data_IF_811645488063
#
_entry.id   IF_811645488063
#
_cell.length_a   1.000
_cell.length_b   1.000
_cell.length_c   1.000
_cell.angle_alpha   90.00
_cell.angle_beta   90.00
_cell.angle_gamma   90.00
#
_symmetry.space_group_name_H-M   'P 1'
#
loop_
_entity.id
_entity.type
_entity.pdbx_description
1 polymer ?
#
# COMPACT_ATOMS: atom_id res chain seq x y z
N UNK A 1 1.82 4.42 9.27
CA UNK A 1 1.21 4.65 8.07
C UNK A 1 1.02 6.01 7.73
N UNK A 2 1.60 6.07 6.10
CA UNK A 2 1.42 7.29 5.70
C UNK A 2 2.68 7.80 5.93
N UNK A 3 3.93 7.26 6.21
CA UNK A 3 5.56 8.29 6.39
C UNK A 3 5.60 8.87 4.91
N UNK A 4 6.35 9.62 5.14
CA UNK A 4 6.74 10.60 3.90
C UNK A 4 7.95 9.56 3.18
N UNK A 5 8.78 8.79 3.66
CA UNK A 5 9.13 8.12 2.79
C UNK A 5 8.57 7.18 2.45
N UNK A 6 7.78 6.08 2.72
CA UNK A 6 6.95 5.11 2.25
C UNK A 6 5.81 5.68 1.09
N UNK A 7 5.46 7.35 1.33
CA UNK A 7 4.86 7.86 0.23
C UNK A 7 5.57 8.17 -1.03
N UNK A 8 6.84 8.26 -0.98
CA UNK A 8 7.92 9.17 -1.95
C UNK A 8 7.81 7.43 -2.94
N UNK A 9 7.81 6.80 -2.14
CA UNK A 9 8.52 5.54 -2.61
C UNK A 9 6.76 4.97 -3.60
N UNK A 10 5.71 5.11 -3.11
CA UNK A 10 4.63 4.64 -3.90
C UNK A 10 3.91 5.81 -4.90
N UNK A 11 4.84 6.59 -5.08
CA UNK A 11 4.33 7.59 -6.14
C UNK A 11 4.84 6.91 -7.47
N UNK A 12 6.16 6.78 -7.94
CA UNK A 12 6.81 5.79 -8.79
C UNK A 12 6.10 4.95 -9.75
N UNK A 13 5.67 4.40 -8.47
CA UNK A 13 5.00 2.61 -8.29
C UNK A 13 3.12 2.92 -9.32
N UNK A 14 2.72 3.97 -8.91
CA UNK A 14 1.50 4.23 -9.23
C UNK A 14 1.88 4.84 -10.82
N UNK A 15 2.93 6.09 -11.27
CA UNK A 15 3.16 6.72 -12.18
C UNK A 15 3.22 5.28 -13.27
N UNK A 16 4.47 4.40 -12.85
CA UNK A 16 4.59 3.24 -13.71
C UNK A 16 3.70 2.87 -14.22
N UNK A 17 2.10 2.17 -13.50
CA UNK A 17 1.35 1.41 -13.28
C UNK A 17 0.60 2.08 -14.39
N UNK A 18 -0.16 3.16 -14.62
CA UNK A 18 -0.14 3.94 -15.06
C UNK A 18 0.14 3.67 -16.77
N UNK A 19 1.87 4.45 -16.52
CA UNK A 19 2.31 4.05 -18.30
C UNK A 19 1.98 2.75 -18.13
N UNK A 20 2.47 1.85 -17.52
CA UNK A 20 2.15 0.22 -18.23
C UNK A 20 1.03 0.30 -18.94
N UNK A 21 -0.12 0.52 -18.14
CA UNK A 21 -1.65 0.75 -19.09
C UNK A 21 -1.51 1.61 -20.31
N UNK A 22 -1.24 2.32 -20.57
CA UNK A 22 -1.03 3.65 -21.34
C UNK A 22 -0.05 2.90 -22.64
N UNK A 23 0.52 2.33 -22.53
CA UNK A 23 1.46 1.36 -23.23
C UNK A 23 0.75 0.15 -24.04
N UNK A 24 -0.19 -0.29 -23.39
CA UNK A 24 -0.80 -1.51 -23.64
C UNK A 24 -1.79 -1.47 -24.46
N UNK A 25 -2.37 0.14 -24.42
CA UNK A 25 -2.96 0.92 -24.95
C UNK A 25 -2.27 1.77 -26.60
N UNK A 26 -1.13 1.94 -26.18
CA UNK A 26 -0.87 2.35 -27.23
C UNK A 26 -0.27 1.01 -28.66
N UNK A 27 -0.03 0.11 -27.82
CA UNK A 27 0.35 -0.78 -28.55
C UNK A 27 -0.83 -1.55 -29.65
N UNK A 28 -1.81 -1.56 -29.26
CA UNK A 28 -3.27 -2.09 -29.78
C UNK A 28 -3.71 -1.21 -30.22
N UNK A 29 -3.67 -0.28 -30.41
CA UNK A 29 -4.46 1.29 -30.60
C UNK A 29 -4.08 2.18 -31.57
N UNK A 30 -2.59 2.58 -31.33
CA UNK A 30 -1.76 3.56 -31.82
C UNK A 30 -2.21 4.96 -31.22
N UNK A 31 -2.55 5.23 -29.95
CA UNK A 31 -3.28 6.11 -29.25
C UNK A 31 -2.32 5.98 -27.75
N UNK A 32 -2.45 7.18 -27.41
CA UNK A 32 -2.05 7.79 -25.88
C UNK A 32 -0.15 7.93 -25.78
N UNK A 33 0.44 8.61 -27.24
CA UNK A 33 1.61 8.46 -27.75
C UNK A 33 1.98 9.85 -26.55
N UNK A 34 1.56 10.48 -25.98
CA UNK A 34 1.86 11.85 -25.29
C UNK A 34 2.12 11.32 -23.98
N UNK A 35 0.65 10.57 -23.25
CA UNK A 35 0.48 10.28 -22.30
C UNK A 35 2.07 9.30 -21.78
N UNK A 36 2.26 8.36 -22.82
CA UNK A 36 2.89 7.47 -22.53
C UNK A 36 4.77 8.24 -21.98
N UNK A 37 4.84 9.17 -23.17
CA UNK A 37 6.14 10.20 -23.27
C UNK A 37 6.07 10.84 -21.38
N UNK A 38 5.29 11.42 -21.27
CA UNK A 38 4.70 12.74 -20.04
C UNK A 38 4.75 11.36 -18.98
N UNK A 39 4.28 10.34 -18.89
CA UNK A 39 4.11 8.99 -18.22
C UNK A 39 5.64 8.80 -17.40
N UNK A 40 6.40 8.09 -18.46
CA UNK A 40 7.94 7.78 -18.50
C UNK A 40 8.77 9.08 -17.80
N UNK A 41 8.58 10.19 -18.23
CA UNK A 41 9.53 11.23 -17.77
C UNK A 41 8.82 11.57 -16.45
N UNK A 42 7.62 11.52 -15.84
CA UNK A 42 7.08 11.80 -14.55
C UNK A 42 7.88 10.59 -13.46
N UNK A 43 7.86 9.47 -14.27
CA UNK A 43 8.25 8.08 -13.07
C UNK A 43 9.14 8.54 -13.14
N UNK A 44 10.41 8.69 -13.90
CA UNK A 44 11.86 8.57 -13.45
C UNK A 44 12.16 9.60 -12.97
N UNK A 45 11.41 10.87 -13.13
CA UNK A 45 11.52 12.15 -11.83
C UNK A 45 11.20 12.03 -10.52
N UNK A 46 10.02 11.06 -10.29
CA UNK A 46 9.59 11.17 -9.10
C UNK A 46 10.24 10.34 -8.32
N UNK A 47 10.76 9.33 -9.30
CA UNK A 47 11.80 8.21 -8.23
C UNK A 47 13.07 8.53 -8.18
N UNK A 48 13.77 9.86 -8.67
CA UNK A 48 14.85 10.92 -8.46
C UNK A 48 14.18 11.80 -7.10
N UNK A 49 13.40 12.22 -7.68
CA UNK A 49 12.85 13.20 -6.13
C UNK A 49 13.01 12.60 -5.06
N UNK A 50 12.29 11.36 -5.22
CA UNK A 50 12.05 10.13 -4.16
C UNK A 50 14.09 9.75 -3.08
N UNK A 51 14.75 9.90 -4.23
CA UNK A 51 16.13 9.91 -3.55
C UNK A 51 16.69 11.28 -2.98
N UNK A 52 15.99 12.31 -3.47
CA UNK A 52 16.54 13.78 -3.16
C UNK A 52 15.35 13.95 -2.29
N UNK A 53 14.44 13.86 -1.50
CA UNK A 53 13.41 13.82 -0.43
C UNK A 53 14.07 12.90 0.89
N UNK A 54 14.73 11.94 0.72
CA UNK A 54 15.07 10.99 1.68
C UNK A 54 16.24 11.35 2.46
N UNK A 55 17.64 12.29 0.93
CA UNK A 55 18.85 12.53 1.03
C UNK A 55 19.23 13.96 1.81
N UNK A 56 18.15 14.85 1.05
CA UNK A 56 17.96 16.47 1.41
C UNK A 56 17.83 16.43 3.24
N UNK A 57 17.52 15.67 4.20
CA UNK A 57 17.67 15.69 5.30
C UNK A 57 15.62 16.99 5.39
N UNK A 58 14.98 17.00 4.51
CA UNK A 58 14.04 17.96 4.74
C UNK A 58 12.90 17.22 5.08
N UNK A 59 12.73 15.67 5.06
CA UNK A 59 11.45 15.01 5.26
C UNK A 59 11.72 14.57 6.96
N UNK A 60 10.98 14.74 7.29
CA UNK A 60 10.66 14.61 9.30
C UNK A 60 9.82 13.34 9.18
N UNK A 61 10.50 11.86 8.82
CA UNK A 61 10.56 11.16 8.95
C UNK A 61 11.54 9.77 10.01
N UNK A 62 11.19 8.81 10.44
CA UNK A 62 11.74 7.66 10.92
C UNK A 62 12.46 7.25 9.99
N UNK A 63 12.40 6.86 9.05
CA UNK A 63 13.32 6.40 7.97
C UNK A 63 14.31 7.21 7.21
N UNK A 64 14.24 8.40 7.91
CA UNK A 64 15.60 9.70 7.24
C UNK A 64 17.03 8.94 8.18
N UNK A 65 18.09 8.20 7.67
CA UNK A 65 18.97 7.64 7.98
C UNK A 65 20.35 8.13 8.16
N UNK A 66 20.40 8.95 7.14
CA UNK A 66 21.10 9.90 6.16
C UNK A 66 21.07 10.87 5.40
N UNK A 67 20.94 11.99 6.49
CA UNK A 67 20.81 13.62 6.04
C UNK A 67 22.58 13.85 5.57
N UNK A 68 22.36 14.45 4.22
CA UNK A 68 23.35 15.11 3.17
C UNK A 68 22.91 15.72 2.90
N UNK A 69 22.87 16.64 2.99
CA UNK A 69 21.94 18.32 2.11
C UNK A 69 23.08 18.50 1.02
N UNK A 70 24.11 18.02 0.84
CA UNK A 70 25.35 18.45 -0.15
C UNK A 70 24.86 17.86 -1.10
N UNK A 71 24.93 16.66 -1.35
CA UNK A 71 24.34 15.37 -1.77
C UNK A 71 22.79 15.96 -2.61
N UNK A 72 22.09 16.18 -1.62
CA UNK A 72 20.75 16.60 -2.01
C UNK A 72 20.93 17.75 -2.44
N UNK A 73 20.94 18.89 -2.94
CA UNK A 73 21.57 19.70 -3.32
C UNK A 73 21.92 19.55 -4.59
N UNK A 74 22.99 18.52 -5.02
CA UNK A 74 23.82 18.03 -6.09
C UNK A 74 22.33 17.49 -6.92
N UNK A 75 21.81 16.33 -6.27
CA UNK A 75 20.03 15.64 -7.19
C UNK A 75 19.01 16.54 -7.75
N UNK A 76 19.11 17.78 -6.30
CA UNK A 76 17.57 18.66 -7.00
C UNK A 76 18.22 19.80 -8.18
N UNK A 77 19.61 19.78 -8.11
CA UNK A 77 20.07 20.60 -9.52
C UNK A 77 20.24 19.59 -11.13
N UNK A 78 20.38 18.48 -10.60
CA UNK A 78 20.26 17.34 -11.78
C UNK A 78 19.06 17.25 -12.18
N UNK A 79 18.36 16.88 -11.12
CA UNK A 79 16.74 16.60 -11.43
C UNK A 79 16.12 17.98 -11.86
N UNK A 80 15.87 18.78 -11.37
CA UNK A 80 16.13 20.27 -12.83
C UNK A 80 16.06 20.47 -13.66
N UNK A 81 17.64 20.16 -14.29
CA UNK A 81 18.35 20.04 -15.55
C UNK A 81 17.45 18.99 -16.15
N UNK A 82 17.39 18.11 -15.60
CA UNK A 82 16.64 16.93 -16.37
C UNK A 82 15.14 17.16 -16.87
N UNK A 83 14.61 17.80 -16.15
CA UNK A 83 12.93 17.68 -15.98
C UNK A 83 12.93 19.35 -17.20
N UNK A 84 14.02 19.90 -17.17
CA UNK A 84 14.00 21.16 -18.02
C UNK A 84 13.90 20.66 -19.36
N UNK A 85 15.17 19.70 -19.70
CA UNK A 85 15.33 19.13 -20.46
C UNK A 85 14.99 18.51 -21.39
N UNK A 86 13.66 17.62 -20.54
CA UNK A 86 12.63 16.13 -20.92
C UNK A 86 12.11 17.31 -21.65
N UNK A 87 11.43 18.88 -20.83
CA UNK A 87 10.06 19.32 -21.39
C UNK A 87 10.73 19.81 -22.56
N UNK A 88 11.61 20.23 -22.86
CA UNK A 88 12.34 20.85 -23.87
C UNK A 88 12.07 20.54 -25.22
N UNK A 89 12.86 18.88 -24.85
CA UNK A 89 12.84 18.10 -26.25
C UNK A 89 11.67 17.54 -26.42
N UNK A 90 10.36 17.35 -25.35
CA UNK A 90 8.71 17.12 -25.70
C UNK A 90 8.21 18.17 -26.93
N UNK A 91 8.39 19.50 -26.12
CA UNK A 91 7.40 20.59 -26.97
C UNK A 91 8.39 20.66 -28.52
N UNK A 92 9.45 20.67 -28.56
CA UNK A 92 10.56 20.68 -29.56
C UNK A 92 10.11 19.62 -31.21
N UNK A 93 9.84 18.14 -29.98
CA UNK A 93 10.47 16.93 -30.85
C UNK A 93 9.19 15.98 -31.25
N UNK A 94 8.16 16.25 -30.53
CA UNK A 94 6.80 15.88 -29.91
C UNK A 94 5.58 15.87 -31.24
N UNK A 95 5.44 15.50 -31.88
CA UNK A 95 4.83 15.37 -33.20
C UNK A 95 3.50 14.83 -32.60
N UNK A 96 2.04 15.36 -32.74
CA UNK A 96 1.16 14.49 -32.65
C UNK A 96 0.42 14.04 -33.89
N UNK A 97 0.78 12.87 -33.99
CA UNK A 97 0.15 12.15 -35.15
C UNK A 97 -1.53 11.71 -35.37
N UNK A 98 -2.08 12.43 -34.50
CA UNK A 98 -3.42 12.06 -33.81
C UNK A 98 -4.53 12.36 -35.08
N UNK A 99 -4.10 12.24 -36.61
CA UNK A 99 -4.90 12.49 -37.64
C UNK A 99 -6.04 11.47 -37.62
N UNK A 100 -6.11 10.45 -36.67
CA UNK A 100 -7.17 9.30 -36.97
C UNK A 100 -8.25 10.03 -35.95
N UNK A 101 -9.30 10.05 -36.46
CA UNK A 101 -10.34 10.56 -35.91
C UNK A 101 -10.84 9.26 -34.55
N UNK A 102 -10.41 9.07 -33.69
CA UNK A 102 -10.81 7.88 -32.80
C UNK A 102 -12.26 8.24 -31.99
N UNK A 103 -13.05 7.19 -32.61
CA UNK A 103 -14.51 7.34 -31.56
C UNK A 103 -14.54 6.77 -30.23
N UNK A 104 -14.38 7.14 -29.00
CA UNK A 104 -14.37 6.31 -27.78
C UNK A 104 -15.56 6.05 -27.36
N UNK A 105 -15.80 4.93 -27.10
CA UNK A 105 -17.30 4.15 -27.03
C UNK A 105 -17.25 4.14 -25.46
N UNK A 106 -18.10 4.56 -24.81
CA UNK A 106 -18.33 3.92 -23.37
C UNK A 106 -18.12 3.02 -22.97
N UNK A 107 -18.46 1.71 -22.94
CA UNK A 107 -18.41 0.51 -22.76
C UNK A 107 -17.52 -0.32 -23.59
N UNK A 108 -16.43 0.25 -23.56
CA UNK A 108 -15.27 -0.22 -24.20
C UNK A 108 -13.47 0.12 -23.21
N UNK A 109 -12.57 -1.38 -23.66
CA UNK A 109 -11.75 -1.47 -22.90
C UNK A 109 -10.69 -0.33 -22.87
N UNK A 110 -10.51 0.53 -24.10
CA UNK A 110 -9.86 1.58 -24.02
C UNK A 110 -10.12 3.15 -22.87
N UNK A 111 -11.99 2.75 -23.06
CA UNK A 111 -12.29 4.12 -21.96
C UNK A 111 -11.80 4.21 -20.60
N UNK A 112 -11.69 1.95 -20.44
CA UNK A 112 -12.22 1.55 -19.10
C UNK A 112 -10.57 1.38 -18.59
N UNK A 113 -9.64 1.42 -19.61
CA UNK A 113 -8.07 1.68 -19.58
C UNK A 113 -8.11 3.56 -18.80
N UNK A 114 -8.28 4.05 -19.58
CA UNK A 114 -8.19 5.46 -19.53
C UNK A 114 -9.16 5.98 -17.94
N UNK A 115 -9.76 5.35 -17.58
CA UNK A 115 -10.79 5.81 -16.18
C UNK A 115 -9.83 5.37 -15.22
N UNK A 116 -9.75 3.81 -15.46
CA UNK A 116 -8.45 3.55 -14.21
C UNK A 116 -6.97 4.75 -14.57
N UNK A 117 -6.26 5.28 -15.24
CA UNK A 117 -5.06 5.87 -15.01
C UNK A 117 -5.45 7.28 -14.40
N UNK A 118 -6.74 7.55 -15.01
CA UNK A 118 -7.49 8.94 -14.37
C UNK A 118 -7.62 8.94 -12.74
N UNK A 119 -7.94 7.85 -12.36
CA UNK A 119 -7.77 7.12 -10.41
C UNK A 119 -6.43 7.17 -10.06
N UNK A 120 -5.40 6.39 -10.94
CA UNK A 120 -4.50 6.29 -10.42
C UNK A 120 -3.66 7.55 -10.18
N UNK A 121 -4.20 8.72 -11.17
CA UNK A 121 -3.36 9.58 -11.53
C UNK A 121 -3.82 10.93 -10.21
N UNK A 122 -4.99 10.54 -10.01
CA UNK A 122 -5.83 11.19 -8.77
C UNK A 122 -5.26 11.05 -7.30
N UNK A 123 -4.85 9.34 -7.19
CA UNK A 123 -3.95 8.83 -6.21
C UNK A 123 -2.70 9.65 -6.09
N UNK A 124 -1.96 8.85 -6.94
CA UNK A 124 -0.84 10.16 -6.95
C UNK A 124 -0.69 11.54 -6.48
N UNK A 125 -1.87 12.29 -7.07
CA UNK A 125 -1.83 13.90 -6.47
C UNK A 125 -2.12 13.78 -5.72
N UNK A 126 -2.77 13.13 -4.77
CA UNK A 126 -3.57 13.07 -3.19
C UNK A 126 -1.85 12.78 -2.37
N UNK A 127 -1.06 11.91 -3.11
CA UNK A 127 -0.03 11.75 -1.59
C UNK A 127 1.08 12.49 -1.84
N UNK A 128 1.15 12.85 -3.57
CA UNK A 128 1.92 14.09 -3.79
C UNK A 128 2.11 15.27 -2.91
N UNK A 129 0.59 15.62 -2.95
CA UNK A 129 0.44 17.13 -2.06
C UNK A 129 0.57 16.69 -0.67
N UNK A 130 -0.18 15.77 -0.69
CA UNK A 130 -0.13 15.31 1.36
C UNK A 130 1.26 15.09 1.68
N UNK A 131 2.61 14.57 0.78
CA UNK A 131 3.89 14.63 1.21
C UNK A 131 4.36 16.37 0.86
N UNK A 132 4.34 16.43 0.43
CA UNK A 132 4.91 17.55 0.05
C UNK A 132 4.79 19.16 0.68
N UNK A 133 3.12 19.47 0.89
CA UNK A 133 2.44 20.53 1.16
C UNK A 133 3.34 20.85 2.51
N UNK A 134 3.37 19.59 3.68
CA UNK A 134 4.52 19.91 4.84
C UNK A 134 5.63 21.24 4.74
N UNK A 135 6.38 20.65 3.78
CA UNK A 135 7.56 21.22 3.18
C UNK A 135 7.62 22.33 2.79
N UNK A 136 6.44 22.69 2.11
CA UNK A 136 6.34 23.88 1.40
C UNK A 136 5.65 25.12 2.71
N UNK A 137 4.82 24.49 3.47
CA UNK A 137 4.78 25.20 4.59
C UNK A 137 5.55 25.79 5.33
N UNK A 138 6.65 24.58 6.06
CA UNK A 138 7.95 25.32 6.59
C UNK A 138 8.70 26.52 6.33
N UNK A 139 8.90 25.98 4.68
CA UNK A 139 9.63 27.26 4.09
C UNK A 139 9.29 28.60 4.15
N UNK A 140 7.88 28.68 4.00
CA UNK A 140 6.86 29.80 3.80
C UNK A 140 7.09 30.31 5.19
N UNK A 141 6.32 29.37 6.32
CA UNK A 141 5.69 30.52 7.36
C UNK A 141 6.52 29.82 8.60
N UNK A 142 7.58 29.17 8.41
CA UNK A 142 7.87 28.64 9.73
C UNK A 142 7.32 26.84 10.65
N UNK A 143 6.12 26.91 9.83
CA UNK A 143 5.14 26.15 10.86
C UNK A 143 5.20 24.49 10.70
N UNK A 144 5.62 23.99 11.30
CA UNK A 144 5.60 22.39 11.34
C UNK A 144 4.15 21.84 11.67
N UNK A 145 3.60 21.23 10.50
CA UNK A 145 3.03 20.60 10.45
C UNK A 145 3.19 19.27 9.91
N UNK A 146 2.21 18.11 10.44
CA UNK A 146 1.91 16.45 9.42
C UNK A 146 0.99 16.63 9.28
N UNK A 147 0.88 15.58 7.97
CA UNK A 147 -0.20 15.05 6.89
C UNK A 147 -0.35 13.59 7.42
N UNK A 148 -1.65 13.25 8.59
CA UNK A 148 -1.50 11.48 8.70
C UNK A 148 -2.62 11.22 8.00
N UNK A 149 -3.06 9.70 8.41
CA UNK A 149 -3.79 9.02 7.95
C UNK A 149 -5.13 9.74 7.35
N UNK A 150 -5.88 10.52 8.44
CA UNK A 150 -6.98 10.74 8.17
C UNK A 150 -7.13 11.98 7.13
N UNK A 151 -5.93 12.36 6.79
CA UNK A 151 -6.43 13.51 5.27
C UNK A 151 -6.45 12.31 4.20
N UNK A 152 -5.87 11.02 4.25
CA UNK A 152 -5.20 10.20 2.68
C UNK A 152 -6.53 9.47 3.27
N UNK A 153 -6.96 8.59 3.97
CA UNK A 153 -8.18 8.27 3.96
C UNK A 153 -9.39 8.67 3.73
N UNK A 154 -9.65 9.77 4.38
CA UNK A 154 -10.97 11.17 3.56
C UNK A 154 -10.76 11.09 1.84
N UNK A 155 -9.66 11.78 1.49
CA UNK A 155 -9.44 11.47 -0.20
C UNK A 155 -9.49 10.41 -0.59
N UNK A 156 -8.62 9.36 -0.52
CA UNK A 156 -8.69 8.16 -0.85
C UNK A 156 -9.72 7.30 -1.28
N UNK A 157 -10.33 6.63 -0.37
CA UNK A 157 -11.46 5.65 0.23
C UNK A 157 -12.44 6.29 -0.60
N UNK A 158 -13.28 7.40 -1.05
CA UNK A 158 -14.21 7.44 -1.71
C UNK A 158 -14.65 6.85 -3.13
N UNK A 159 -12.79 7.15 -3.62
CA UNK A 159 -12.32 7.33 -5.16
C UNK A 159 -11.88 5.53 -5.23
N UNK A 160 -11.74 5.09 -4.38
CA UNK A 160 -11.57 3.55 -4.29
C UNK A 160 -12.68 2.54 -4.72
N UNK A 161 -13.75 3.34 -4.49
CA UNK A 161 -14.91 2.46 -4.32
C UNK A 161 -14.81 1.98 -5.85
N UNK A 162 -15.15 3.13 -6.76
CA UNK A 162 -15.48 3.80 -8.39
C UNK A 162 -13.98 2.61 -8.94
N UNK A 163 -13.18 2.51 -8.42
CA UNK A 163 -11.26 2.04 -9.11
C UNK A 163 -11.74 0.90 -9.04
N UNK A 164 -12.31 0.42 -8.00
CA UNK A 164 -12.45 -1.47 -7.58
C UNK A 164 -13.47 -1.94 -8.77
N UNK A 165 -14.32 -1.06 -8.76
CA UNK A 165 -15.40 -1.43 -9.60
C UNK A 165 -15.14 -1.31 -11.10
N UNK A 166 -14.26 -0.34 -11.60
CA UNK A 166 -14.01 -0.24 -13.04
C UNK A 166 -12.54 -1.10 -13.03
N UNK A 167 -12.27 -1.41 -12.26
CA UNK A 167 -10.98 -2.87 -12.35
C UNK A 167 -11.37 -4.03 -12.27
N UNK A 168 -12.83 -4.39 -11.40
CA UNK A 168 -13.05 -5.63 -12.00
C UNK A 168 -14.14 -5.89 -13.70
N UNK A 169 -14.66 -4.65 -13.79
CA UNK A 169 -15.68 -4.70 -15.10
C UNK A 169 -14.44 -4.83 -16.57
N UNK A 170 -13.43 -4.01 -16.07
CA UNK A 170 -12.43 -3.21 -17.61
C UNK A 170 -11.98 -4.99 -17.99
N UNK A 171 -11.58 -5.65 -17.37
CA UNK A 171 -10.78 -6.37 -17.87
C UNK A 171 -11.48 -7.54 -18.66
N UNK A 172 -13.04 -7.34 -18.58
CA UNK A 172 -14.08 -8.19 -19.00
C UNK A 172 -14.57 -7.18 -20.34
N UNK A 173 -14.22 -5.87 -20.89
CA UNK A 173 -14.98 -5.30 -21.88
C UNK A 173 -13.74 -5.34 -23.16
N UNK A 174 -14.17 -5.90 -24.63
CA UNK A 174 -13.78 -5.66 -25.80
C UNK A 174 -12.79 -4.36 -26.23
N UNK A 175 -12.07 -4.66 -26.93
CA UNK A 175 -11.68 -3.33 -27.92
C UNK A 175 -12.44 -2.48 -28.81
N UNK A 176 -12.81 -1.40 -28.45
CA UNK A 176 -13.77 -0.48 -29.51
C UNK A 176 -14.83 -0.93 -28.79
N UNK A 177 -15.73 -1.56 -28.84
CA UNK A 177 -17.34 -1.89 -28.36
C UNK A 177 -17.76 -3.51 -27.95
N UNK A 178 -18.51 -2.93 -26.57
CA UNK A 178 -18.67 -4.30 -25.23
C UNK A 178 -19.50 -4.08 -25.39
N UNK A 179 -20.13 -5.40 -25.47
CA UNK A 179 -21.70 -6.54 -25.01
C UNK A 179 -21.48 -6.61 -23.70
N UNK A 180 -22.37 -6.50 -22.63
CA UNK A 180 -21.95 -7.26 -21.38
C UNK A 180 -23.12 -8.14 -21.24
N UNK A 181 -24.44 -8.07 -22.51
CA UNK A 181 -25.03 -9.23 -22.18
C UNK A 181 -24.31 -10.63 -22.04
N UNK A 182 -25.65 -11.14 -21.17
CA UNK A 182 -25.32 -12.58 -20.57
C UNK A 182 -24.20 -12.84 -19.47
N UNK A 183 -23.56 -11.98 -18.75
CA UNK A 183 -22.53 -12.25 -17.74
C UNK A 183 -23.43 -11.99 -16.27
N UNK A 184 -24.35 -13.01 -16.02
CA UNK A 184 -25.53 -12.99 -14.79
C UNK A 184 -24.39 -13.38 -13.72
N UNK A 185 -23.15 -13.77 -13.94
CA UNK A 185 -22.34 -14.11 -12.76
C UNK A 185 -21.37 -12.46 -11.90
N UNK A 186 -21.36 -11.59 -12.90
CA UNK A 186 -21.10 -10.39 -12.21
C UNK A 186 -22.22 -9.97 -11.56
N UNK A 187 -23.35 -10.13 -11.51
CA UNK A 187 -25.00 -10.34 -10.97
C UNK A 187 -24.50 -10.84 -9.39
N UNK A 188 -24.41 -12.07 -9.76
CA UNK A 188 -24.13 -12.83 -8.54
C UNK A 188 -22.97 -12.94 -7.42
N UNK A 189 -21.84 -12.38 -8.05
CA UNK A 189 -20.96 -11.68 -7.17
C UNK A 189 -21.09 -10.93 -6.36
N UNK A 190 -21.58 -9.96 -6.86
CA UNK A 190 -21.90 -8.66 -6.57
C UNK A 190 -23.03 -8.71 -5.19
N UNK A 191 -23.79 -9.59 -5.29
CA UNK A 191 -24.97 -9.86 -4.63
C UNK A 191 -24.12 -10.40 -3.60
N UNK A 192 -23.66 -11.68 -3.41
CA UNK A 192 -22.68 -12.44 -2.52
C UNK A 192 -21.86 -11.76 -1.85
N UNK A 193 -21.14 -10.46 -2.40
CA UNK A 193 -19.97 -9.87 -1.86
C UNK A 193 -20.69 -8.82 -0.92
N UNK A 194 -22.50 -8.28 -1.38
CA UNK A 194 -22.79 -7.05 -0.40
C UNK A 194 -23.31 -8.12 0.90
N UNK A 195 -23.87 -8.97 0.71
CA UNK A 195 -24.10 -10.14 1.78
C UNK A 195 -23.35 -10.24 2.84
N UNK A 196 -22.20 -10.46 2.23
CA UNK A 196 -20.38 -10.92 3.18
C UNK A 196 -20.67 -9.50 3.94
N UNK A 197 -20.58 -8.98 3.16
CA UNK A 197 -20.29 -7.02 3.77
C UNK A 197 -21.46 -6.79 5.21
N UNK A 198 -22.40 -6.69 4.26
CA UNK A 198 -23.46 -5.83 5.70
C UNK A 198 -23.62 -7.33 6.84
N UNK A 199 -22.89 -8.61 6.78
CA UNK A 199 -22.95 -9.73 7.82
C UNK A 199 -21.40 -8.90 8.63
N UNK A 200 -20.78 -8.84 7.84
CA UNK A 200 -19.45 -8.44 8.78
C UNK A 200 -19.59 -7.10 9.67
N UNK A 201 -20.02 -5.85 8.76
CA UNK A 201 -20.28 -4.77 9.55
C UNK A 201 -21.52 -4.44 10.40
N UNK A 202 -22.54 -5.40 10.06
CA UNK A 202 -23.64 -5.79 11.94
C UNK A 202 -22.72 -6.09 12.51
N UNK A 203 -22.14 -7.35 12.56
CA UNK A 203 -20.72 -7.83 13.43
C UNK A 203 -20.06 -7.26 14.30
N UNK A 204 -19.43 -5.85 13.84
CA UNK A 204 -18.62 -5.13 14.42
C UNK A 204 -18.75 -3.66 14.84
N UNK A 205 -20.24 -3.62 14.35
CA UNK A 205 -20.77 -2.15 15.21
C UNK A 205 -20.00 -1.25 14.31
N UNK A 206 -19.47 -1.27 13.17
CA UNK A 206 -18.65 -0.33 12.69
C UNK A 206 -19.63 0.89 11.58
N UNK A 207 -19.33 1.74 11.42
CA UNK A 207 -19.94 3.16 10.34
C UNK A 207 -20.40 2.46 9.54
N UNK A 208 -21.85 1.62 9.14
CA UNK A 208 -22.80 1.07 8.02
C UNK A 208 -22.78 1.07 7.03
N UNK A 209 -22.57 2.38 6.14
CA UNK A 209 -23.02 2.60 4.76
C UNK A 209 -21.90 2.63 4.33
N UNK A 210 -20.96 3.46 4.61
CA UNK A 210 -19.19 3.76 3.97
C UNK A 210 -18.95 2.37 3.90
N UNK A 211 -17.98 2.00 5.07
CA UNK A 211 -17.62 0.31 5.16
C UNK A 211 -18.18 -0.77 4.51
N UNK A 212 -19.79 -0.83 4.13
CA UNK A 212 -20.56 -2.22 3.97
C UNK A 212 -20.22 -1.19 1.98
N UNK A 213 -20.05 -0.73 1.15
CA UNK A 213 -20.02 0.03 0.10
C UNK A 213 -18.37 -0.73 -0.20
N UNK A 214 -17.51 0.24 0.50
CA UNK A 214 -15.65 -0.01 0.09
C UNK A 214 -15.53 -1.87 0.46
N UNK A 215 -16.04 -2.67 1.33
CA UNK A 215 -15.95 -4.32 1.57
C UNK A 215 -16.66 -4.93 0.78
N UNK A 216 -17.67 -4.56 0.05
CA UNK A 216 -17.99 -4.91 -0.97
C UNK A 216 -17.65 -5.29 -2.07
N UNK A 217 -16.90 -3.65 -2.50
CA UNK A 217 -16.50 -3.83 -3.88
C UNK A 217 -15.08 -4.81 -3.62
N UNK A 218 -14.30 -4.68 -2.76
CA UNK A 218 -13.36 -5.59 -2.24
C UNK A 218 -13.74 -6.85 -2.60
N UNK A 219 -14.54 -7.69 -2.30
CA UNK A 219 -15.18 -8.86 -2.32
C UNK A 219 -15.62 -8.48 -3.50
N UNK A 220 -16.10 -7.85 -3.95
CA UNK A 220 -17.06 -8.22 -5.68
C UNK A 220 -15.71 -8.13 -6.77
N UNK A 221 -14.76 -7.33 -6.58
CA UNK A 221 -12.85 -7.28 -6.82
C UNK A 221 -12.58 -8.70 -6.83
N UNK A 222 -12.51 -9.36 -5.79
CA UNK A 222 -11.78 -10.60 -5.30
C UNK A 222 -12.19 -11.61 -5.97
N UNK A 223 -13.83 -12.15 -5.91
CA UNK A 223 -14.56 -12.98 -6.77
C UNK A 223 -14.43 -13.17 -8.30
N UNK A 224 -14.36 -11.65 -8.71
CA UNK A 224 -13.69 -12.02 -10.00
C UNK A 224 -12.62 -12.29 -10.60
N UNK A 225 -11.56 -11.86 -9.94
CA UNK A 225 -10.51 -12.23 -10.30
C UNK A 225 -9.77 -13.72 -10.06
N UNK A 226 -10.24 -14.20 -8.91
CA UNK A 226 -10.21 -15.48 -8.33
C UNK A 226 -10.81 -16.47 -9.54
N UNK A 227 -12.56 -15.94 -10.13
CA UNK A 227 -12.70 -16.80 -11.17
C UNK A 227 -11.93 -16.87 -12.73
N UNK A 228 -11.56 -15.33 -12.83
CA UNK A 228 -10.37 -15.58 -13.68
C UNK A 228 -9.15 -15.87 -13.68
N UNK A 229 -8.69 -15.97 -12.78
CA UNK A 229 -7.53 -16.99 -12.55
C UNK A 229 -7.86 -18.59 -12.70
N UNK A 230 -9.25 -19.23 -12.08
CA UNK A 230 -9.44 -20.52 -12.24
C UNK A 230 -9.67 -20.60 -14.17
N UNK A 231 -10.40 -19.88 -14.27
CA UNK A 231 -11.10 -20.12 -15.47
C UNK A 231 -10.33 -20.69 -16.69
N UNK A 232 -9.04 -20.88 -16.60
CA UNK A 232 -8.36 -21.80 -17.34
C UNK A 232 -8.37 -21.06 -18.79
N UNK A 233 -8.23 -19.85 -18.80
CA UNK A 233 -7.73 -19.08 -20.20
C UNK A 233 -6.42 -18.33 -20.32
N UNK A 234 -5.25 -19.48 -20.26
CA UNK A 234 -3.61 -19.59 -20.58
C UNK A 234 -3.42 -17.97 -21.14
N UNK A 235 -4.05 -17.51 -22.15
CA UNK A 235 -3.99 -16.24 -23.17
C UNK A 235 -3.82 -15.21 -22.20
N UNK A 236 -4.39 -15.16 -21.27
CA UNK A 236 -3.95 -13.93 -20.20
C UNK A 236 -3.36 -14.10 -18.52
N UNK A 237 -2.80 -15.04 -18.81
CA UNK A 237 -2.43 -15.75 -17.20
C UNK A 237 -1.34 -14.61 -16.34
N UNK A 238 -0.56 -14.01 -17.08
CA UNK A 238 -0.22 -12.95 -16.78
C UNK A 238 -1.16 -11.09 -15.85
N UNK A 239 -1.97 -10.87 -16.59
CA UNK A 239 -2.95 -9.75 -16.49
C UNK A 239 -3.69 -10.75 -15.22
N UNK A 240 -4.29 -12.19 -15.42
CA UNK A 240 -5.05 -12.52 -14.04
C UNK A 240 -4.63 -12.69 -12.79
N UNK A 241 -2.95 -12.98 -12.86
CA UNK A 241 -2.19 -13.05 -11.59
C UNK A 241 -1.75 -11.90 -11.02
N UNK A 242 -1.55 -10.66 -11.89
CA UNK A 242 -1.59 -9.26 -11.84
C UNK A 242 -3.00 -8.53 -10.82
N UNK A 243 -3.71 -8.80 -11.36
CA UNK A 243 -5.00 -8.74 -10.84
C UNK A 243 -5.53 -9.26 -9.37
N UNK A 244 -5.52 -10.44 -9.83
CA UNK A 244 -5.86 -11.38 -8.67
C UNK A 244 -4.71 -10.90 -7.11
N UNK A 245 -3.36 -10.62 -7.84
CA UNK A 245 -2.57 -9.82 -6.35
C UNK A 245 -2.91 -8.93 -5.67
N UNK A 246 -3.10 -8.03 -6.81
CA UNK A 246 -3.79 -6.75 -6.35
C UNK A 246 -5.01 -6.92 -5.53
N UNK A 247 -5.97 -7.90 -6.14
CA UNK A 247 -7.43 -8.03 -5.24
C UNK A 247 -7.20 -8.57 -4.04
N UNK A 248 -6.30 -9.47 -4.45
CA UNK A 248 -6.02 -10.08 -2.89
C UNK A 248 -4.95 -8.91 -1.53
N UNK A 249 -4.66 -8.28 -2.28
CA UNK A 249 -3.82 -7.19 -1.51
C UNK A 249 -4.57 -5.83 -0.77
N UNK A 250 -5.70 -5.52 -1.76
CA UNK A 250 -6.64 -4.50 -1.06
C UNK A 250 -7.54 -5.25 -0.21
N UNK A 251 -7.87 -6.87 -0.23
CA UNK A 251 -8.66 -7.24 0.37
C UNK A 251 -8.37 -7.44 1.73
N UNK A 252 -6.62 -8.00 1.35
CA UNK A 252 -5.99 -8.26 2.92
C UNK A 252 -5.26 -6.71 4.04
N UNK A 253 -5.20 -5.86 2.98
CA UNK A 253 -5.31 -4.58 3.64
C UNK A 253 -6.86 -4.11 4.41
N UNK A 254 -7.50 -3.96 4.01
CA UNK A 254 -8.88 -3.72 4.46
C UNK A 254 -9.72 -4.57 5.77
N UNK A 255 -9.05 -6.09 5.07
CA UNK A 255 -9.56 -7.19 6.51
C UNK A 255 -8.63 -6.53 7.65
N UNK A 256 -7.05 -6.85 7.43
CA UNK A 256 -6.22 -6.24 8.10
C UNK A 256 -6.85 -5.31 8.90
N UNK A 257 -7.20 -4.15 8.72
CA UNK A 257 -7.31 -2.71 9.41
C UNK A 257 -8.81 -2.79 10.15
N UNK A 258 -9.68 -3.15 9.89
CA UNK A 258 -11.01 -4.08 10.47
C UNK A 258 -11.03 -4.84 11.62
N UNK A 259 -10.04 -5.98 11.39
CA UNK A 259 -10.23 -6.93 12.42
C UNK A 259 -8.56 -6.77 13.27
N UNK A 260 -7.88 -5.81 13.18
CA UNK A 260 -6.67 -5.80 13.95
C UNK A 260 -7.15 -5.43 15.81
N UNK A 261 -6.65 -6.33 16.26
CA UNK A 261 -6.95 -5.76 18.12
C UNK A 261 -5.25 -5.05 18.43
N UNK A 262 -4.89 -4.20 19.38
CA UNK A 262 -4.40 -3.57 19.63
C UNK A 262 -4.64 -3.00 21.30
N UNK A 263 -3.64 -3.61 21.96
CA UNK A 263 -3.73 -3.40 23.17
C UNK A 263 -2.79 -2.71 24.26
N UNK A 264 -2.05 -1.57 24.60
CA UNK A 264 -1.50 -0.59 25.60
C UNK A 264 -1.74 -0.59 26.54
N UNK A 265 -0.83 -1.30 27.32
CA UNK A 265 -0.79 -1.12 29.37
C UNK A 265 0.45 -1.43 29.76
N UNK A 266 0.45 -0.70 31.11
CA UNK A 266 1.89 -0.76 31.88
C UNK A 266 1.19 -2.05 32.80
N UNK A 267 2.70 -2.74 32.70
CA UNK A 267 2.94 -3.83 33.19
C UNK A 267 4.34 -3.37 34.36
N UNK A 268 3.94 -4.49 35.33
CA UNK A 268 5.14 -4.82 36.09
C UNK A 268 5.84 -6.55 36.19
N UNK A 269 6.83 -6.64 36.58
CA UNK A 269 7.33 -7.83 36.48
C UNK A 269 6.26 -8.92 37.69
N UNK A 270 5.84 -9.42 37.49
CA UNK A 270 4.44 -10.56 37.82
C UNK A 270 3.18 -9.82 38.13
N UNK A 271 3.01 -8.53 37.53
CA UNK A 271 1.72 -8.11 36.87
C UNK A 271 1.12 -9.24 35.54
N UNK A 272 -0.36 -8.90 35.56
CA UNK A 272 -1.15 -9.44 34.47
C UNK A 272 -2.26 -8.74 34.27
N UNK A 273 -2.36 -8.79 33.05
CA UNK A 273 -3.78 -7.51 32.57
C UNK A 273 -4.35 -8.54 31.33
N UNK A 274 -6.22 -8.79 31.71
CA UNK A 274 -7.25 -8.91 31.19
C UNK A 274 -7.97 -8.62 30.30
N UNK A 275 -7.41 -8.92 29.00
CA UNK A 275 -8.56 -8.50 28.22
C UNK A 275 -9.97 -9.63 27.61
N UNK A 276 -10.41 -9.43 26.90
CA UNK A 276 -12.27 -9.83 26.17
C UNK A 276 -11.73 -11.49 25.77
N UNK A 277 -10.69 -11.14 24.98
CA UNK A 277 -9.71 -12.61 24.61
C UNK A 277 -8.79 -13.02 24.70
N UNK A 278 -8.23 -12.82 25.60
CA UNK A 278 -6.87 -12.76 26.33
C UNK A 278 -5.87 -12.56 27.62
N UNK A 279 -5.32 -12.92 28.06
CA UNK A 279 -4.69 -12.25 29.00
C UNK A 279 -3.24 -12.29 29.05
N UNK A 280 -2.15 -11.63 29.47
CA UNK A 280 -1.04 -11.35 29.64
C UNK A 280 -0.26 -11.13 30.84
N UNK A 281 0.71 -12.15 31.19
CA UNK A 281 1.17 -12.20 32.11
C UNK A 281 2.30 -11.78 32.05
N UNK A 282 2.91 -10.82 33.06
CA UNK A 282 4.26 -10.72 32.72
C UNK A 282 5.35 -11.21 33.66
N UNK A 283 5.92 -12.46 33.40
CA UNK A 283 6.87 -13.36 34.09
C UNK A 283 7.90 -13.04 34.80
N UNK A 284 8.74 -12.53 33.78
CA UNK A 284 10.31 -12.09 34.24
C UNK A 284 10.98 -11.06 33.16
N UNK A 285 12.36 -10.40 33.94
CA UNK A 285 12.86 -9.43 33.33
C UNK A 285 13.97 -10.28 33.04
N UNK A 286 14.94 -10.71 31.34
CA UNK A 286 16.49 -10.73 31.03
C UNK A 286 17.18 -9.68 30.74
N UNK A 287 18.22 -9.33 31.36
CA UNK A 287 19.41 -8.38 30.93
C UNK A 287 20.31 -9.03 30.90
N UNK A 288 21.02 -8.77 29.47
CA UNK A 288 21.94 -9.00 28.76
C UNK A 288 23.10 -7.95 28.26
N UNK A 289 24.34 -8.30 28.40
CA UNK A 289 25.36 -7.50 27.64
C UNK A 289 25.98 -7.73 26.68
N UNK A 290 25.84 -7.22 25.63
CA UNK A 290 26.27 -7.13 24.12
C UNK A 290 27.48 -5.91 23.93
N UNK A 291 28.12 -6.54 22.77
CA UNK A 291 29.11 -5.58 22.78
C UNK A 291 29.32 -4.03 22.84
N UNK A 292 27.56 -3.56 22.00
CA UNK A 292 28.10 -2.63 21.57
C UNK A 292 26.11 -1.98 22.47
N UNK A 293 25.25 -2.71 23.12
CA UNK A 293 24.45 -2.38 23.45
C UNK A 293 24.02 -3.03 24.97
N UNK A 294 22.76 -2.87 25.49
CA UNK A 294 22.30 -3.61 26.80
C UNK A 294 21.06 -3.97 26.40
N UNK A 295 21.12 -5.34 26.25
CA UNK A 295 19.40 -5.79 25.96
C UNK A 295 18.52 -5.73 27.30
N UNK A 296 17.39 -5.67 27.20
CA UNK A 296 16.49 -5.84 28.53
C UNK A 296 15.54 -6.73 27.30
N UNK A 297 15.63 -7.85 27.92
CA UNK A 297 13.93 -8.77 27.18
C UNK A 297 13.10 -9.02 28.27
N UNK A 298 11.80 -8.91 28.20
CA UNK A 298 10.59 -9.05 28.88
C UNK A 298 9.76 -10.59 28.00
N UNK A 299 9.95 -11.45 29.68
CA UNK A 299 9.25 -12.51 28.87
C UNK A 299 7.80 -12.60 29.51
N UNK A 300 6.50 -12.72 28.24
CA UNK A 300 5.15 -12.37 28.76
C UNK A 300 4.52 -13.65 28.09
N UNK A 301 3.47 -13.63 29.13
CA UNK A 301 2.87 -14.86 28.81
C UNK A 301 1.04 -14.69 28.29
N UNK A 302 1.07 -15.24 26.98
CA UNK A 302 -0.32 -15.26 26.40
C UNK A 302 -1.49 -15.81 26.59
N UNK A 303 -2.31 -15.58 27.62
CA UNK A 303 -3.61 -16.89 27.32
C UNK A 303 -4.18 -16.67 26.38
N UNK A 304 -4.87 -17.49 25.75
CA UNK A 304 -5.87 -17.20 24.83
C UNK A 304 -7.27 -18.01 25.07
N UNK A 305 -8.40 -17.11 25.35
CA UNK A 305 -9.74 -17.51 26.20
C UNK A 305 -9.98 -19.53 25.61
N UNK A 306 -9.09 -19.91 24.51
CA UNK A 306 -9.51 -21.48 24.54
C UNK A 306 -8.30 -22.47 24.84
N UNK A 307 -7.81 -21.75 25.88
CA UNK A 307 -6.72 -22.08 26.62
C UNK A 307 -5.33 -22.54 26.15
N UNK A 308 -5.17 -21.50 24.93
CA UNK A 308 -3.71 -21.60 24.43
C UNK A 308 -2.83 -21.07 25.22
N UNK A 309 -1.41 -21.25 25.18
CA UNK A 309 -0.55 -20.35 25.81
C UNK A 309 0.52 -20.18 24.77
N UNK A 310 0.71 -19.35 24.76
CA UNK A 310 1.70 -18.54 24.01
C UNK A 310 3.05 -17.48 24.63
N UNK A 311 4.29 -18.12 24.57
CA UNK A 311 5.36 -17.01 25.00
C UNK A 311 6.07 -15.43 23.93
N UNK A 312 5.86 -14.60 24.47
CA UNK A 312 6.65 -13.81 23.46
C UNK A 312 8.00 -12.68 24.29
N UNK A 313 9.08 -13.06 23.57
CA UNK A 313 10.12 -11.88 24.40
C UNK A 313 10.81 -10.85 23.53
N UNK A 314 9.61 -10.09 23.48
CA UNK A 314 10.61 -8.92 23.23
C UNK A 314 11.62 -8.35 23.98
N UNK A 315 11.98 -7.05 23.16
CA UNK A 315 13.82 -7.05 23.80
C UNK A 315 13.42 -5.01 23.67
N UNK A 316 14.24 -4.65 24.56
CA UNK A 316 14.70 -3.44 24.49
C UNK A 316 16.26 -3.05 24.45
N UNK A 317 16.64 -2.35 23.43
CA UNK A 317 18.42 -2.36 23.45
C UNK A 317 18.47 -1.34 23.66
N UNK A 318 19.54 -0.16 24.47
CA UNK A 318 20.05 0.56 24.67
C UNK A 318 21.22 0.51 24.23
N UNK A 319 21.76 1.33 22.86
CA UNK A 319 23.11 1.28 22.37
C UNK A 319 23.91 2.51 22.89
N UNK A 320 25.27 1.89 22.85
CA UNK A 320 26.39 2.96 24.14
C UNK A 320 26.51 3.97 23.02
N UNK A 321 26.48 4.12 21.57
CA UNK A 321 27.14 4.79 20.90
C UNK A 321 26.26 4.98 19.49
N UNK A 322 25.46 5.70 18.92
CA UNK A 322 25.24 6.84 19.79
C UNK A 322 23.78 6.31 20.98
N UNK A 323 24.00 7.25 21.85
CA UNK A 323 22.84 6.82 23.26
C UNK A 323 21.77 6.81 23.03
N UNK A 324 21.09 6.06 22.11
CA UNK A 324 19.52 5.57 21.95
C UNK A 324 19.14 4.57 22.51
N UNK A 325 17.60 4.34 22.87
CA UNK A 325 17.03 3.14 23.19
C UNK A 325 16.25 2.53 21.99
N UNK A 326 16.11 1.23 21.89
CA UNK A 326 15.02 1.11 20.70
C UNK A 326 14.47 -0.10 21.12
N UNK A 327 13.13 -0.56 20.30
CA UNK A 327 12.23 -1.31 21.10
C UNK A 327 12.31 -2.31 19.79
N UNK A 328 12.82 -3.70 19.99
CA UNK A 328 12.37 -4.96 19.40
C UNK A 328 11.16 -5.50 19.39
N UNK A 329 10.64 -5.56 18.64
CA UNK A 329 9.46 -6.57 18.82
C UNK A 329 9.37 -7.80 18.99
N UNK A 330 9.10 -8.65 19.17
CA UNK A 330 8.75 -10.01 19.04
C UNK A 330 7.54 -10.68 18.33
N UNK A 331 7.87 -10.83 17.25
CA UNK A 331 6.71 -11.05 16.24
C UNK A 331 6.74 -12.69 15.73
N UNK A 332 5.30 -13.21 16.16
CA UNK A 332 4.77 -14.62 15.47
C UNK A 332 4.02 -14.72 14.45
N UNK A 333 4.69 -15.07 13.65
CA UNK A 333 3.98 -14.72 12.14
C UNK A 333 3.13 -16.18 12.13
N UNK A 334 1.93 -16.30 11.52
CA UNK A 334 0.50 -17.01 11.23
C UNK A 334 -0.02 -17.32 9.99
N UNK A 335 -0.68 -18.04 9.33
CA UNK A 335 -1.30 -18.21 8.45
C UNK A 335 -2.36 -17.05 7.85
N UNK A 336 -3.51 -16.87 9.48
CA UNK A 336 -4.17 -15.80 9.33
C UNK A 336 -4.02 -14.93 10.06
N UNK A 337 -2.90 -14.56 10.99
CA UNK A 337 -2.53 -13.36 11.76
C UNK A 337 -1.14 -13.36 12.31
N UNK A 338 -0.90 -12.30 12.27
CA UNK A 338 0.83 -12.16 12.95
C UNK A 338 0.41 -11.61 14.46
N UNK A 339 1.33 -11.68 15.01
CA UNK A 339 1.02 -11.07 16.89
C UNK A 339 2.38 -10.44 16.58
N UNK A 340 2.50 -8.93 17.63
CA UNK A 340 3.34 -8.42 17.29
C UNK A 340 3.70 -7.96 19.17
N UNK A 341 4.82 -8.13 19.72
CA UNK A 341 4.83 -7.36 21.39
C UNK A 341 5.90 -6.48 21.17
N UNK A 342 5.80 -5.72 21.86
CA UNK A 342 7.06 -4.57 22.53
C UNK A 342 6.97 -4.01 23.57
N UNK A 343 8.04 -3.95 24.28
CA UNK A 343 7.89 -3.33 26.01
C UNK A 343 8.56 -2.03 25.73
N UNK A 344 8.58 -0.93 25.94
CA UNK A 344 9.14 0.15 26.46
C UNK A 344 9.62 0.71 28.08
N UNK A 345 10.64 1.47 28.66
CA UNK A 345 10.86 2.70 29.80
C UNK A 345 9.56 3.01 29.78
N UNK A 346 8.63 2.97 30.87
CA UNK A 346 8.10 4.08 31.64
C UNK A 346 8.84 4.81 32.45
N UNK A 347 9.19 6.33 31.72
CA UNK A 347 10.30 7.43 32.64
C UNK A 347 9.90 7.76 34.03
N UNK A 348 11.09 7.18 35.01
CA UNK A 348 10.58 7.13 36.67
C UNK A 348 9.73 6.54 37.22
N UNK A 349 9.32 5.31 36.35
CA UNK A 349 8.63 4.45 37.14
C UNK A 349 8.95 3.40 36.87
N UNK A 350 8.61 1.78 37.58
CA UNK A 350 8.68 0.47 37.90
C UNK A 350 7.99 -0.41 36.51
N UNK A 351 7.88 0.38 35.77
CA UNK A 351 6.21 -0.24 34.87
C UNK A 351 6.97 -0.24 33.38
N UNK A 352 6.63 -0.70 33.02
CA UNK A 352 7.03 -1.29 31.08
C UNK A 352 6.06 -0.82 30.33
N UNK A 353 5.80 -0.19 29.86
CA UNK A 353 4.82 -0.02 28.32
C UNK A 353 4.62 -1.10 27.93
N UNK A 354 3.96 -2.30 27.70
CA UNK A 354 3.65 -3.06 27.12
C UNK A 354 2.56 -3.42 25.93
N UNK A 355 3.07 -3.18 24.58
CA UNK A 355 1.92 -3.31 23.56
C UNK A 355 2.04 -4.34 22.62
N UNK A 356 0.52 -5.10 22.67
CA UNK A 356 0.46 -6.58 21.86
C UNK A 356 -0.49 -6.03 21.41
N UNK A 357 -0.16 -6.38 19.71
CA UNK A 357 -1.02 -6.01 18.38
C UNK A 357 -0.82 -8.16 18.07
N UNK A 358 -2.50 -7.82 17.16
CA UNK A 358 -2.73 -8.69 16.59
C UNK A 358 -3.06 -8.28 15.26
N UNK A 359 -2.41 -8.43 13.88
CA UNK A 359 -2.66 -8.21 12.61
C UNK A 359 -3.29 -9.57 11.90
N UNK A 360 -4.41 -9.49 11.49
CA UNK A 360 -4.61 -10.44 10.10
C UNK A 360 -4.43 -9.99 9.22
N UNK A 361 -4.43 -11.33 8.21
CA UNK A 361 -4.06 -11.50 7.00
C UNK A 361 -2.68 -10.73 6.34
N UNK A 362 -1.76 -10.35 7.55
CA UNK A 362 -0.42 -9.68 7.36
C UNK A 362 0.59 -10.70 5.78
N UNK A 363 0.54 -12.23 6.09
CA UNK A 363 1.38 -12.58 5.30
C UNK A 363 0.81 -12.79 3.33
N UNK A 364 -0.52 -12.20 3.64
CA UNK A 364 -1.02 -12.49 2.52
C UNK A 364 -1.01 -11.36 1.56
N UNK A 365 -0.85 -10.14 2.50
CA UNK A 365 -0.47 -8.78 2.03
C UNK A 365 0.99 -9.38 1.23
N UNK A 366 2.05 -10.23 1.80
CA UNK A 366 2.90 -10.23 1.17
C UNK A 366 3.21 -10.86 -0.03
N UNK A 367 2.33 -12.11 0.18
CA UNK A 367 2.06 -13.05 -0.79
C UNK A 367 1.34 -12.35 -2.36
N UNK A 368 0.24 -11.45 -1.63
CA UNK A 368 -0.09 -10.76 -2.91
C UNK A 368 1.05 -9.87 -3.79
N UNK A 369 1.58 -9.31 -3.13
CA UNK A 369 3.28 -8.22 -3.56
C UNK A 369 3.83 -9.65 -4.65
N UNK A 370 4.23 -10.64 -4.17
CA UNK A 370 4.66 -11.49 -4.71
C UNK A 370 3.87 -11.81 -5.76
N UNK A 371 2.34 -12.48 -6.39
CA UNK A 371 1.68 -12.47 -6.94
C UNK A 371 2.00 -11.37 -8.32
N UNK A 372 1.79 -9.80 -7.81
CA UNK A 372 1.43 -9.05 -8.55
C UNK A 372 2.96 -8.96 -9.71
N UNK A 373 4.27 -9.03 -9.09
CA UNK A 373 5.31 -8.97 -9.06
C UNK A 373 5.49 -10.32 -10.28
N UNK A 374 5.46 -11.34 -10.13
CA UNK A 374 5.04 -12.95 -10.79
C UNK A 374 4.40 -12.42 -11.95
N UNK A 375 3.09 -11.55 -11.55
CA UNK A 375 2.11 -11.53 -13.32
C UNK A 375 2.83 -10.65 -14.37
N UNK A 376 3.81 -9.71 -13.79
CA UNK A 376 4.28 -8.80 -14.71
C UNK A 376 5.78 -9.57 -14.99
N UNK A 377 6.51 -10.46 -14.25
CA UNK A 377 7.87 -10.92 -15.31
C UNK A 377 7.20 -12.04 -15.97
N UNK A 378 5.86 -12.61 -15.70
CA UNK A 378 5.24 -13.62 -17.30
C UNK A 378 5.01 -12.79 -18.02
N UNK A 379 4.47 -11.73 -17.87
CA UNK A 379 3.75 -10.50 -19.11
C UNK A 379 5.45 -11.00 -20.42
N UNK A 380 6.56 -10.47 -19.26
CA UNK A 380 8.11 -10.22 -20.19
C UNK A 380 8.53 -11.21 -21.13
N UNK A 381 8.55 -12.51 -20.14
CA UNK A 381 8.38 -14.57 -20.93
C UNK A 381 7.51 -14.34 -22.11
N UNK A 382 6.74 -14.21 -21.89
CA UNK A 382 5.15 -13.78 -22.94
C UNK A 382 5.71 -13.79 -24.57
N UNK A 383 6.16 -12.28 -24.06
CA UNK A 383 6.51 -11.82 -25.73
C UNK A 383 7.52 -12.64 -26.86
N UNK A 384 8.77 -13.10 -25.63
CA UNK A 384 9.67 -13.45 -26.56
C UNK A 384 9.56 -14.47 -27.03
N UNK A 385 8.13 -15.59 -27.20
CA UNK A 385 7.38 -16.67 -27.60
C UNK A 385 6.26 -16.07 -28.34
N UNK A 386 6.23 -15.08 -28.93
CA UNK A 386 4.71 -14.85 -29.54
C UNK A 386 5.07 -14.12 -30.60
N UNK A 387 6.39 -13.60 -30.85
CA UNK A 387 7.47 -12.88 -32.09
C UNK A 387 8.28 -14.45 -32.53
#
# INVERSE_FOLDING_TARGET
FWDPVENVSLMPWLALTTLLHCILVLEKKSILTSWVIILSIATFTLSMCGTFLVRSGILNSVHTFANDPERGLFILVFLFILIFLSILIFFFFHKDNENKSFSFFWLSKETSILINNWFMMYFLSVILIGTTYPIFLEVVSSEKISVGPPFYNKLIAPFLVPFLFFMAIGPKLKWIKSDVSGKIYLILFFVISLLLSILIVQNLKIEFLFNTILITFSFYLFFITVRDFVSKKYKNLSQNLAHFGFSLFILSILLNNIFATEVITNLKVGDSFKAEKFKINFESLTQKDEKNYKSIIGKLIIENSKGSIEVMEPELRIYNQPNISTSEADIKTGFLSDKFMTINIVQNQEYFNVRYQVKPLMIWIWVSVLLITFGGLLSLVRKKYEN
#
